data_IF_553844512573
#
_entry.id   IF_553844512573
#
_cell.length_a   1.000
_cell.length_b   1.000
_cell.length_c   1.000
_cell.angle_alpha   90.00
_cell.angle_beta   90.00
_cell.angle_gamma   90.00
#
_symmetry.space_group_name_H-M   'P 1'
#
loop_
_entity.id
_entity.type
_entity.pdbx_description
1 polymer ?
#
# COMPACT_ATOMS: atom_id res chain seq x y z
N UNK A 1 36.92 40.35 23.17
CA UNK A 1 38.02 39.27 23.95
C UNK A 1 37.65 38.02 22.53
N UNK A 2 38.71 38.20 22.22
CA UNK A 2 38.77 36.86 20.85
C UNK A 2 38.99 35.57 21.31
N UNK A 3 38.21 34.86 21.29
CA UNK A 3 37.43 33.45 21.59
C UNK A 3 38.61 32.62 20.81
N UNK A 4 39.99 32.70 20.55
CA UNK A 4 40.85 31.72 19.86
C UNK A 4 41.57 30.80 20.48
N UNK A 5 41.94 29.71 20.03
CA UNK A 5 42.83 28.30 20.66
C UNK A 5 43.42 28.34 19.78
N UNK A 6 44.98 28.46 19.86
CA UNK A 6 46.05 28.15 19.41
C UNK A 6 46.56 26.40 19.82
N UNK A 7 46.91 25.69 19.02
CA UNK A 7 47.31 24.70 19.54
C UNK A 7 48.41 24.05 18.36
N UNK A 8 49.74 24.43 18.75
CA UNK A 8 50.72 24.21 17.42
C UNK A 8 50.25 25.03 16.47
N UNK A 9 50.22 24.17 15.15
CA UNK A 9 50.15 24.44 14.05
C UNK A 9 48.44 25.04 13.72
N UNK A 10 47.51 24.01 14.46
CA UNK A 10 45.78 24.19 14.46
C UNK A 10 45.48 25.70 15.23
N UNK A 11 44.57 26.02 14.11
CA UNK A 11 44.37 27.33 15.04
C UNK A 11 42.76 27.20 15.00
N UNK A 12 42.04 26.83 16.17
CA UNK A 12 40.72 26.88 16.00
C UNK A 12 40.04 28.26 16.60
N UNK A 13 39.28 28.92 16.05
CA UNK A 13 38.10 29.98 16.08
C UNK A 13 36.69 29.40 16.19
N UNK A 14 36.07 29.94 17.95
CA UNK A 14 34.80 29.90 17.97
C UNK A 14 34.30 31.29 17.39
N UNK A 15 33.57 30.81 16.23
CA UNK A 15 32.74 31.90 15.74
C UNK A 15 31.48 31.93 16.13
N UNK A 16 30.59 32.77 17.02
CA UNK A 16 29.25 32.85 17.60
C UNK A 16 28.25 32.91 16.47
N UNK A 17 29.06 33.52 15.04
CA UNK A 17 27.88 33.65 14.18
C UNK A 17 27.42 32.71 13.17
N UNK A 18 28.01 31.67 13.46
CA UNK A 18 27.78 30.49 13.16
C UNK A 18 26.14 30.08 13.41
N UNK A 19 24.92 30.10 12.67
CA UNK A 19 23.73 29.76 12.95
C UNK A 19 23.57 28.59 13.41
N UNK A 20 23.37 28.17 14.74
CA UNK A 20 22.79 26.96 14.95
C UNK A 20 21.51 26.56 14.99
N UNK A 21 21.53 24.72 14.32
CA UNK A 21 20.69 24.41 13.39
C UNK A 21 19.44 24.61 14.19
N UNK A 22 18.18 25.23 13.66
CA UNK A 22 16.66 25.23 14.04
C UNK A 22 16.37 23.66 14.51
N UNK A 23 15.97 23.13 15.55
CA UNK A 23 15.81 21.69 16.11
C UNK A 23 14.36 21.77 15.33
N UNK A 24 13.23 22.84 14.70
CA UNK A 24 12.27 21.69 14.69
C UNK A 24 11.69 22.58 13.12
N UNK A 25 11.05 22.21 12.32
CA UNK A 25 10.58 23.68 11.29
C UNK A 25 9.15 22.65 10.79
N UNK A 26 8.09 23.05 10.19
CA UNK A 26 6.96 22.67 9.75
C UNK A 26 6.67 22.26 8.12
N UNK A 27 7.83 22.61 7.45
CA UNK A 27 7.80 22.94 6.09
C UNK A 27 8.50 21.83 5.77
N UNK A 28 8.04 21.35 4.00
CA UNK A 28 8.15 20.34 3.30
C UNK A 28 9.14 20.49 2.82
N UNK A 29 10.10 21.82 2.08
CA UNK A 29 10.36 22.21 0.84
C UNK A 29 11.84 22.18 1.67
N UNK A 30 12.76 22.10 1.14
CA UNK A 30 13.90 21.34 2.04
C UNK A 30 15.09 21.12 0.88
N UNK A 31 16.19 22.29 0.70
CA UNK A 31 17.31 21.93 -0.14
C UNK A 31 18.66 21.50 1.03
N UNK A 32 19.17 20.18 0.52
CA UNK A 32 20.18 19.15 1.22
C UNK A 32 21.32 19.98 0.54
N UNK A 33 22.56 20.71 0.89
CA UNK A 33 23.60 21.33 0.37
C UNK A 33 24.83 19.94 1.20
N UNK A 34 25.24 19.85 0.32
CA UNK A 34 25.53 18.48 -0.10
C UNK A 34 27.58 18.98 0.39
N UNK A 35 28.09 20.29 -0.41
CA UNK A 35 29.19 20.89 0.03
C UNK A 35 29.38 21.46 1.43
N UNK A 36 28.42 21.96 1.81
CA UNK A 36 27.94 22.46 3.26
C UNK A 36 27.80 21.27 4.01
N UNK A 37 27.34 20.27 3.47
CA UNK A 37 27.08 19.02 4.34
C UNK A 37 25.55 19.50 5.35
N UNK A 38 25.01 20.29 5.04
CA UNK A 38 23.34 20.83 5.90
C UNK A 38 22.00 20.60 5.28
N UNK A 39 21.22 20.71 6.00
CA UNK A 39 20.10 20.68 5.23
C UNK A 39 19.18 21.92 5.33
N UNK A 40 18.92 22.73 4.68
CA UNK A 40 18.02 23.91 4.86
C UNK A 40 16.86 24.01 3.94
N UNK A 41 15.63 24.61 5.07
CA UNK A 41 14.48 25.00 5.01
C UNK A 41 14.59 26.10 3.39
N UNK A 42 13.30 25.81 2.47
CA UNK A 42 13.37 27.20 1.44
C UNK A 42 12.18 27.82 1.76
N UNK A 43 11.46 27.26 2.91
CA UNK A 43 10.36 29.04 3.23
C UNK A 43 11.26 28.96 4.29
N UNK A 44 11.66 28.92 5.46
CA UNK A 44 12.10 29.77 6.51
C UNK A 44 13.48 29.75 6.19
N UNK A 45 14.28 29.29 5.34
CA UNK A 45 16.06 29.62 5.07
C UNK A 45 16.82 29.60 6.55
N UNK A 46 16.66 29.03 7.11
CA UNK A 46 17.08 28.86 8.49
C UNK A 46 18.32 26.99 8.01
N UNK A 47 19.01 26.62 8.56
CA UNK A 47 19.79 25.39 8.74
C UNK A 47 18.94 24.51 9.39
N UNK A 48 18.56 23.29 9.36
CA UNK A 48 17.80 22.35 10.10
C UNK A 48 18.49 21.21 10.58
N UNK A 49 18.41 20.55 11.61
CA UNK A 49 19.31 19.64 12.70
C UNK A 49 18.77 18.45 11.36
N UNK A 50 19.94 17.90 11.16
CA UNK A 50 20.13 16.56 10.42
C UNK A 50 19.51 15.31 10.71
N UNK A 51 19.40 15.35 11.95
CA UNK A 51 18.90 14.66 13.23
C UNK A 51 17.19 14.64 12.50
N UNK A 52 16.61 15.71 13.04
CA UNK A 52 15.25 15.84 13.01
C UNK A 52 14.85 15.82 11.49
N UNK A 53 15.21 16.14 10.60
CA UNK A 53 15.32 16.08 9.52
C UNK A 53 15.08 14.46 8.93
N UNK A 54 15.57 13.64 9.54
CA UNK A 54 16.14 12.10 9.15
C UNK A 54 14.46 11.38 10.13
N UNK A 55 14.62 11.89 11.27
CA UNK A 55 13.27 11.60 12.53
C UNK A 55 11.84 11.93 11.30
N UNK A 56 11.94 13.14 10.77
CA UNK A 56 10.56 13.37 9.70
C UNK A 56 10.71 12.78 8.61
N UNK A 57 11.57 12.32 7.90
CA UNK A 57 11.74 11.95 7.01
C UNK A 57 11.05 10.35 7.21
N UNK A 58 11.78 9.58 8.25
CA UNK A 58 11.14 8.34 8.86
C UNK A 58 9.99 8.51 8.82
N UNK A 59 9.20 9.36 9.94
CA UNK A 59 7.47 9.32 10.32
C UNK A 59 6.60 9.24 8.74
N UNK A 60 7.48 10.45 7.78
CA UNK A 60 6.38 10.28 6.60
C UNK A 60 6.66 8.96 5.72
N UNK A 61 7.72 8.40 5.50
CA UNK A 61 7.99 7.02 5.06
C UNK A 61 7.10 5.99 6.08
N UNK A 62 6.55 5.97 7.02
CA UNK A 62 5.88 4.74 7.71
C UNK A 62 4.87 5.19 7.60
N UNK A 63 3.98 6.67 7.13
CA UNK A 63 2.62 6.59 7.01
C UNK A 63 2.56 6.50 5.49
N UNK A 64 3.48 6.51 4.43
CA UNK A 64 3.24 6.35 3.15
C UNK A 64 3.43 4.77 2.86
N UNK A 65 3.76 4.17 3.81
CA UNK A 65 4.28 2.42 4.14
C UNK A 65 2.96 1.70 4.40
N UNK A 66 2.24 2.52 5.42
CA UNK A 66 1.14 2.28 6.01
C UNK A 66 0.07 2.36 5.10
N UNK A 67 0.10 3.52 4.26
CA UNK A 67 -1.01 3.40 3.09
C UNK A 67 -0.82 2.66 2.24
N UNK A 68 0.11 2.12 1.70
CA UNK A 68 0.26 1.99 0.12
C UNK A 68 0.21 0.39 1.21
N UNK A 69 0.42 -0.52 2.04
CA UNK A 69 -0.23 -1.92 2.56
C UNK A 69 -2.15 -2.03 2.91
N UNK A 70 -2.74 -0.51 3.53
CA UNK A 70 -3.69 -0.34 3.77
C UNK A 70 -4.60 -0.09 2.00
N UNK A 71 -3.53 0.02 1.12
CA UNK A 71 -4.28 0.06 -0.12
C UNK A 71 -4.54 -1.45 -0.83
N UNK A 72 -3.43 -1.66 -1.02
CA UNK A 72 -3.24 -3.66 -1.49
C UNK A 72 -4.40 -4.71 -0.73
N UNK A 73 -4.54 -4.01 0.41
CA UNK A 73 -5.35 -5.05 1.43
C UNK A 73 -6.65 -4.70 0.66
N UNK A 74 -6.74 -3.55 1.10
CA UNK A 74 -8.62 -3.27 0.34
C UNK A 74 -8.92 -3.53 -1.61
N UNK A 75 -7.30 -3.41 -2.00
CA UNK A 75 -7.45 -3.92 -3.57
C UNK A 75 -7.59 -5.76 -3.60
N UNK A 76 -7.13 -6.35 -2.80
CA UNK A 76 -6.88 -7.76 -2.66
C UNK A 76 -8.47 -8.05 -2.31
N UNK A 77 -9.09 -7.81 -1.10
CA UNK A 77 -10.23 -8.01 -1.20
C UNK A 77 -11.37 -7.82 -1.76
N UNK A 78 -11.31 -6.52 -2.53
CA UNK A 78 -12.19 -5.98 -3.46
C UNK A 78 -12.02 -7.20 -4.78
N UNK A 79 -10.72 -7.42 -5.48
CA UNK A 79 -10.32 -8.66 -6.39
C UNK A 79 -11.16 -9.88 -5.68
N UNK A 80 -11.28 -10.00 -4.39
CA UNK A 80 -11.82 -11.64 -3.83
C UNK A 80 -13.06 -11.08 -4.10
N UNK A 81 -13.63 -10.36 -3.68
CA UNK A 81 -15.20 -10.15 -3.91
C UNK A 81 -15.52 -10.06 -5.36
N UNK A 82 -14.99 -9.37 -6.01
CA UNK A 82 -15.30 -9.40 -7.86
C UNK A 82 -15.35 -10.81 -8.39
N UNK A 83 -14.90 -11.90 -7.99
CA UNK A 83 -15.03 -13.30 -8.52
C UNK A 83 -16.31 -13.61 -8.30
N UNK A 84 -17.28 -13.65 -7.24
CA UNK A 84 -17.81 -13.97 -6.92
C UNK A 84 -19.07 -13.01 -7.46
N UNK A 85 -19.16 -12.34 -7.46
CA UNK A 85 -20.23 -11.24 -8.57
C UNK A 85 -19.88 -11.07 -9.72
N UNK A 86 -18.51 -11.62 -10.76
CA UNK A 86 -18.61 -11.99 -12.08
C UNK A 86 -19.42 -13.30 -12.21
N UNK A 87 -19.32 -14.24 -11.41
CA UNK A 87 -19.52 -15.31 -11.58
C UNK A 87 -21.20 -15.39 -11.40
N UNK A 88 -21.91 -14.22 -10.63
CA UNK A 88 -23.39 -14.29 -9.98
C UNK A 88 -23.94 -13.40 -11.54
N UNK A 89 -23.20 -11.97 -11.83
CA UNK A 89 -23.67 -11.85 -12.90
C UNK A 89 -23.66 -12.42 -14.46
N UNK A 90 -22.92 -13.00 -14.44
CA UNK A 90 -23.16 -14.03 -15.86
C UNK A 90 -24.14 -14.87 -15.72
N UNK A 91 -24.52 -15.75 -14.36
CA UNK A 91 -25.77 -16.53 -13.97
C UNK A 91 -27.29 -15.66 -14.44
N UNK A 92 -27.42 -14.19 -13.68
CA UNK A 92 -28.27 -13.26 -13.72
C UNK A 92 -28.48 -12.46 -15.11
N UNK A 93 -27.11 -12.62 -16.02
CA UNK A 93 -27.30 -12.16 -16.95
C UNK A 93 -27.83 -13.38 -18.06
N UNK A 94 -27.56 -14.36 -17.79
CA UNK A 94 -28.20 -15.30 -18.38
C UNK A 94 -30.10 -15.76 -18.12
N UNK A 95 -30.25 -15.25 -16.75
CA UNK A 95 -31.85 -15.43 -16.20
C UNK A 95 -32.59 -14.69 -16.98
N UNK A 96 -31.63 -13.35 -17.09
CA UNK A 96 -32.56 -11.96 -17.68
C UNK A 96 -32.64 -12.83 -19.44
N UNK A 97 -32.29 -13.27 -20.06
CA UNK A 97 -32.66 -13.19 -21.20
C UNK A 97 -33.58 -14.36 -21.63
N UNK A 98 -34.12 -13.97 -22.91
CA UNK A 98 -35.14 -15.01 -22.73
C UNK A 98 -35.03 -16.11 -23.88
N UNK A 99 -33.58 -15.83 -24.45
CA UNK A 99 -33.20 -17.23 -25.01
C UNK A 99 -32.52 -18.00 -24.70
N UNK A 100 -31.93 -17.89 -23.16
CA UNK A 100 -30.66 -18.43 -22.86
C UNK A 100 -31.09 -19.22 -21.24
N UNK A 101 -30.83 -20.29 -21.09
CA UNK A 101 -30.64 -20.08 -19.46
C UNK A 101 -29.64 -21.11 -19.14
N UNK A 102 -28.47 -20.61 -18.35
CA UNK A 102 -27.58 -21.43 -17.47
C UNK A 102 -27.65 -22.83 -17.35
N UNK A 103 -26.43 -23.81 -17.32
CA UNK A 103 -26.90 -25.60 -17.17
C UNK A 103 -26.20 -26.12 -16.41
N UNK A 104 -26.92 -27.00 -15.70
CA UNK A 104 -25.57 -27.85 -15.10
C UNK A 104 -25.16 -28.36 -15.56
N UNK A 105 -23.65 -28.58 -15.33
CA UNK A 105 -22.29 -29.01 -16.30
C UNK A 105 -22.58 -30.45 -15.80
N UNK A 106 -23.28 -30.86 -15.01
CA UNK A 106 -23.13 -32.64 -14.69
C UNK A 106 -24.11 -33.27 -15.65
N UNK A 107 -25.38 -32.65 -15.73
CA UNK A 107 -26.51 -33.37 -16.27
C UNK A 107 -26.90 -32.35 -17.35
N UNK A 108 -26.50 -31.48 -18.22
CA UNK A 108 -27.11 -30.63 -18.91
C UNK A 108 -28.31 -29.68 -18.62
N UNK A 109 -29.31 -30.25 -17.59
CA UNK A 109 -30.37 -29.74 -17.36
C UNK A 109 -30.34 -27.99 -17.42
N UNK A 110 -31.40 -27.15 -17.27
CA UNK A 110 -31.25 -25.58 -17.73
C UNK A 110 -31.74 -25.43 -16.49
N UNK A 111 -31.21 -24.49 -15.98
CA UNK A 111 -31.41 -24.19 -14.38
C UNK A 111 -32.18 -22.27 -14.80
N UNK A 112 -33.56 -22.59 -14.34
CA UNK A 112 -34.41 -21.38 -14.32
C UNK A 112 -34.56 -19.94 -13.51
N UNK A 113 -34.75 -18.97 -13.31
CA UNK A 113 -34.70 -18.34 -12.18
C UNK A 113 -36.00 -18.41 -11.40
N UNK A 114 -36.74 -18.98 -11.65
CA UNK A 114 -37.82 -19.58 -10.85
C UNK A 114 -37.11 -20.82 -9.59
N UNK A 115 -36.15 -21.92 -10.72
CA UNK A 115 -35.57 -23.28 -9.61
C UNK A 115 -34.28 -22.54 -8.56
N UNK A 116 -33.82 -21.81 -9.13
CA UNK A 116 -32.60 -21.04 -8.14
C UNK A 116 -31.49 -22.56 -8.81
N UNK A 117 -30.56 -22.58 -7.83
CA UNK A 117 -29.83 -23.45 -7.83
C UNK A 117 -30.82 -24.76 -6.98
N UNK A 118 -31.68 -25.11 -6.98
CA UNK A 118 -32.60 -25.63 -5.85
C UNK A 118 -32.10 -25.66 -4.70
N UNK A 119 -32.02 -26.33 -3.34
CA UNK A 119 -31.93 -26.03 -1.78
C UNK A 119 -30.93 -27.09 -1.54
N UNK A 120 -30.00 -27.51 -2.72
CA UNK A 120 -29.11 -28.51 -2.10
C UNK A 120 -27.67 -27.82 -2.57
N UNK A 121 -26.48 -27.67 -1.25
CA UNK A 121 -25.43 -27.51 -0.96
C UNK A 121 -24.84 -28.60 -1.16
N UNK A 122 -23.28 -28.64 -1.29
CA UNK A 122 -22.30 -29.48 -0.73
C UNK A 122 -21.23 -28.38 -0.19
N UNK A 123 -20.70 -29.54 1.22
CA UNK A 123 -19.45 -29.03 1.57
C UNK A 123 -18.22 -28.59 0.64
N UNK A 124 -17.76 -27.46 0.74
CA UNK A 124 -16.94 -27.26 -0.17
C UNK A 124 -15.89 -27.55 -0.29
N UNK A 125 -15.11 -28.80 0.80
CA UNK A 125 -13.94 -29.69 1.08
C UNK A 125 -14.47 -30.83 0.50
N UNK A 126 -15.47 -31.13 0.50
CA UNK A 126 -15.99 -32.93 -0.80
C UNK A 126 -16.35 -32.64 -2.37
N UNK A 127 -16.42 -31.32 -2.70
CA UNK A 127 -16.08 -30.71 -4.20
C UNK A 127 -14.74 -31.04 -4.25
N UNK A 128 -14.43 -30.26 -3.58
CA UNK A 128 -12.56 -30.30 -3.98
C UNK A 128 -12.03 -31.57 -4.03
N UNK A 129 -12.10 -32.28 -3.09
CA UNK A 129 -11.70 -34.01 -3.37
C UNK A 129 -12.50 -34.42 -4.08
N UNK A 130 -13.84 -34.08 -4.94
CA UNK A 130 -14.28 -34.68 -5.86
C UNK A 130 -13.52 -34.55 -7.32
N UNK A 131 -13.61 -33.46 -7.41
CA UNK A 131 -12.74 -32.85 -8.19
C UNK A 131 -11.57 -32.98 -8.77
N UNK A 132 -10.65 -33.30 -7.80
CA UNK A 132 -9.14 -33.74 -7.58
C UNK A 132 -9.16 -35.16 -8.11
N UNK A 133 -10.07 -36.03 -7.52
CA UNK A 133 -10.18 -37.29 -8.05
C UNK A 133 -10.69 -37.51 -9.39
N UNK A 134 -11.44 -36.88 -9.75
CA UNK A 134 -11.97 -36.50 -11.23
C UNK A 134 -10.93 -36.70 -11.80
N UNK A 135 -9.67 -35.43 -12.22
CA UNK A 135 -8.90 -34.95 -12.73
C UNK A 135 -7.63 -36.03 -12.82
N UNK A 136 -7.68 -37.38 -11.55
CA UNK A 136 -6.04 -38.03 -11.38
C UNK A 136 -6.90 -39.28 -11.90
N UNK A 137 -8.17 -39.47 -12.39
CA UNK A 137 -8.15 -40.73 -13.01
C UNK A 137 -7.75 -40.84 -14.92
N UNK A 138 -6.92 -40.94 -14.89
CA UNK A 138 -6.52 -41.30 -16.45
C UNK A 138 -6.29 -42.96 -16.29
#
# INVERSE_FOLDING_TARGET
MSNVIDIEELRFTRDKRIVRPREECEHKHMTMDDHGQFVRCDDCKVQLSPFWVLSRMLDQYERALSKIAGREQRQSEAERRTVHLRAAQVVERAWRSHTTVPTCPHCGEGIRATDGFGNSAINRSIDERRRAAKKGGV
#
